data_IF_389932348959
#
_entry.id   IF_389932348959
#
_cell.length_a   1.000
_cell.length_b   1.000
_cell.length_c   1.000
_cell.angle_alpha   90.00
_cell.angle_beta   90.00
_cell.angle_gamma   90.00
#
_symmetry.space_group_name_H-M   'P 1'
#
loop_
_entity.id
_entity.type
_entity.pdbx_description
1 polymer ?
#
# COMPACT_ATOMS: atom_id res chain seq x y z
N UNK A 1 13.46 -20.70 3.28
CA UNK A 1 12.65 -19.81 3.37
C UNK A 1 12.39 -18.56 3.44
N UNK A 2 11.21 -18.48 2.63
CA UNK A 2 11.12 -17.24 1.93
C UNK A 2 10.83 -16.15 2.61
N UNK A 3 11.68 -15.39 2.24
CA UNK A 3 12.08 -13.65 3.21
C UNK A 3 10.57 -13.15 3.35
N UNK A 4 9.51 -13.40 2.19
CA UNK A 4 8.18 -13.23 2.62
C UNK A 4 7.37 -13.71 3.83
N UNK A 5 7.46 -14.85 3.94
CA UNK A 5 6.82 -15.72 4.63
C UNK A 5 7.56 -14.91 6.25
N UNK A 6 8.01 -14.45 6.58
CA UNK A 6 8.81 -14.06 8.04
C UNK A 6 8.23 -12.98 8.10
N UNK A 7 7.90 -12.07 7.51
CA UNK A 7 7.67 -10.99 7.30
C UNK A 7 5.85 -10.91 7.18
N UNK A 8 4.80 -11.83 6.87
CA UNK A 8 3.98 -12.13 7.21
C UNK A 8 3.40 -12.62 8.71
N UNK A 9 4.37 -13.39 9.09
CA UNK A 9 4.59 -13.90 10.66
C UNK A 9 5.17 -12.55 11.42
N UNK A 10 6.04 -11.88 11.20
CA UNK A 10 6.31 -10.42 11.84
C UNK A 10 5.13 -9.49 11.64
N UNK A 11 4.58 -8.94 10.70
CA UNK A 11 3.70 -8.02 10.34
C UNK A 11 2.37 -8.67 11.27
N UNK A 12 2.25 -10.00 11.65
CA UNK A 12 0.77 -10.30 12.35
C UNK A 12 0.76 -10.05 13.50
N UNK A 13 1.61 -9.14 14.29
CA UNK A 13 1.83 -8.67 15.49
C UNK A 13 1.99 -7.46 15.31
N UNK A 14 2.13 -6.77 14.34
CA UNK A 14 1.89 -5.10 14.42
C UNK A 14 3.38 -5.00 13.37
N UNK A 15 3.10 -3.65 12.71
CA UNK A 15 4.23 -3.39 11.55
C UNK A 15 5.92 -3.04 12.89
N UNK A 16 7.06 -3.78 12.53
CA UNK A 16 7.55 -2.90 13.26
C UNK A 16 8.47 -1.73 13.45
N UNK A 17 8.81 -0.12 14.14
CA UNK A 17 9.09 0.61 13.90
C UNK A 17 9.94 0.92 12.85
N UNK A 18 10.68 0.39 12.84
CA UNK A 18 12.28 0.26 11.91
C UNK A 18 11.40 0.00 10.05
N UNK A 19 10.77 -0.84 9.84
CA UNK A 19 9.95 -0.49 8.61
C UNK A 19 9.00 0.66 8.53
N UNK A 20 8.93 1.21 9.69
CA UNK A 20 7.63 2.58 9.05
C UNK A 20 8.19 3.41 8.00
N UNK A 21 9.76 4.02 7.49
CA UNK A 21 10.25 4.88 6.82
C UNK A 21 9.86 4.30 5.88
N UNK A 22 10.15 2.91 5.43
CA UNK A 22 9.91 2.42 3.95
C UNK A 22 9.34 1.91 3.86
N UNK A 23 8.30 1.22 4.52
CA UNK A 23 7.01 1.07 4.42
C UNK A 23 6.52 2.35 3.59
N UNK A 24 6.17 4.00 3.98
CA UNK A 24 5.82 5.10 4.07
C UNK A 24 6.24 5.18 2.81
N UNK A 25 7.29 5.38 2.75
CA UNK A 25 7.79 6.07 0.88
C UNK A 25 7.65 4.95 -0.22
N UNK A 26 7.44 3.51 0.01
CA UNK A 26 6.73 2.43 -0.77
C UNK A 26 5.48 2.83 -1.29
N UNK A 27 4.62 2.87 0.19
CA UNK A 27 3.30 3.27 0.13
C UNK A 27 3.15 4.41 -0.99
N UNK A 28 3.79 5.45 -0.83
CA UNK A 28 3.85 6.56 -1.72
C UNK A 28 4.34 6.31 -3.01
N UNK A 29 4.64 5.51 -3.34
CA UNK A 29 5.02 5.07 -4.79
C UNK A 29 3.93 4.63 -5.50
N UNK A 30 3.25 3.55 -4.13
CA UNK A 30 2.40 3.17 -4.68
C UNK A 30 0.84 3.67 -5.02
N UNK A 31 0.55 4.12 -4.23
CA UNK A 31 -0.96 5.33 -3.95
C UNK A 31 -0.52 6.47 -3.93
N UNK A 32 0.41 6.92 -3.72
CA UNK A 32 0.56 9.12 -3.99
C UNK A 32 0.24 9.07 -5.42
N UNK A 33 -0.17 10.25 -5.42
CA UNK A 33 -0.27 11.20 -6.84
C UNK A 33 0.86 10.88 -7.79
N UNK A 34 0.92 10.46 -9.09
CA UNK A 34 1.60 10.34 -10.19
C UNK A 34 1.71 11.87 -10.30
N UNK A 35 3.42 12.27 -10.31
CA UNK A 35 4.10 13.74 -10.59
C UNK A 35 3.65 13.35 -11.90
N UNK A 36 3.07 14.01 -12.23
CA UNK A 36 2.61 14.46 -13.67
C UNK A 36 3.66 15.40 -14.42
N UNK A 37 4.47 14.95 -15.33
CA UNK A 37 5.57 15.79 -15.65
C UNK A 37 4.54 17.12 -15.94
N UNK A 38 4.98 18.09 -14.93
CA UNK A 38 5.33 19.08 -15.29
C UNK A 38 5.90 19.69 -16.37
N UNK A 39 6.27 19.97 -17.81
CA UNK A 39 7.18 20.58 -18.44
C UNK A 39 8.12 21.48 -17.34
N UNK A 40 8.68 20.84 -16.68
CA UNK A 40 9.61 21.25 -16.14
C UNK A 40 11.08 21.58 -17.10
N UNK A 41 11.08 23.18 -16.95
CA UNK A 41 12.23 23.88 -18.10
C UNK A 41 13.68 22.89 -17.78
N UNK A 42 13.64 22.34 -17.07
CA UNK A 42 15.17 21.50 -17.27
C UNK A 42 15.17 20.18 -17.05
N UNK A 43 16.09 19.25 -18.15
CA UNK A 43 15.81 17.55 -18.13
C UNK A 43 16.23 17.38 -16.99
N UNK A 44 16.00 16.20 -16.38
CA UNK A 44 16.40 15.54 -15.42
C UNK A 44 17.32 14.77 -16.17
N UNK A 45 18.45 14.62 -14.79
CA UNK A 45 20.10 13.77 -14.67
C UNK A 45 18.98 12.81 -15.36
N UNK A 46 20.54 11.48 -15.89
CA UNK A 46 20.22 10.31 -16.23
C UNK A 46 19.84 9.51 -15.06
N UNK A 47 20.34 9.88 -13.56
CA UNK A 47 20.08 9.02 -12.17
C UNK A 47 19.01 9.32 -11.97
N UNK A 48 18.07 10.96 -11.97
CA UNK A 48 17.21 10.71 -11.97
C UNK A 48 15.69 10.00 -12.70
N UNK A 49 15.96 10.01 -13.73
CA UNK A 49 15.24 9.04 -14.87
C UNK A 49 15.41 7.48 -14.66
N UNK A 50 16.56 7.27 -14.34
CA UNK A 50 16.78 5.51 -13.87
C UNK A 50 15.64 5.73 -12.46
N UNK A 51 15.97 6.41 -11.27
CA UNK A 51 14.75 6.57 -10.05
C UNK A 51 13.48 6.32 -10.84
N UNK A 52 13.20 7.49 -11.45
CA UNK A 52 11.81 7.00 -11.85
C UNK A 52 11.34 6.12 -12.93
N UNK A 53 12.11 5.77 -13.36
CA UNK A 53 11.59 4.71 -14.08
C UNK A 53 11.69 3.23 -13.13
N UNK A 54 12.39 3.35 -12.33
CA UNK A 54 11.89 2.08 -11.05
C UNK A 54 10.79 1.97 -9.94
N UNK A 55 10.50 3.30 -9.66
CA UNK A 55 9.49 3.49 -9.06
C UNK A 55 8.33 3.53 -10.06
N UNK A 56 8.50 3.83 -11.10
CA UNK A 56 7.27 3.37 -11.97
C UNK A 56 6.80 1.83 -12.39
N UNK A 57 8.46 1.29 -12.01
CA UNK A 57 7.69 -0.15 -12.43
C UNK A 57 7.91 -0.59 -11.41
N UNK A 58 8.06 -0.36 -9.72
CA UNK A 58 7.74 -0.73 -8.49
C UNK A 58 6.08 -0.76 -8.13
N UNK A 59 5.39 0.62 -8.77
CA UNK A 59 4.52 0.84 -8.71
C UNK A 59 3.31 0.16 -9.25
N UNK A 60 3.47 -0.06 -10.88
CA UNK A 60 2.89 -1.27 -11.25
C UNK A 60 2.91 -2.52 -10.44
N UNK A 61 3.80 -3.07 -9.98
CA UNK A 61 4.12 -4.30 -9.85
C UNK A 61 3.45 -3.98 -7.88
N UNK A 62 3.69 -3.04 -7.27
CA UNK A 62 2.51 -3.23 -6.35
C UNK A 62 1.55 -3.34 -6.28
N UNK A 63 0.62 -2.57 -7.35
CA UNK A 63 -0.47 -2.67 -7.44
C UNK A 63 -1.36 -3.83 -7.81
N UNK A 64 -0.52 -4.75 -9.12
CA UNK A 64 -0.83 -5.94 -9.09
C UNK A 64 -0.89 -6.73 -7.76
N UNK A 65 0.47 -6.74 -7.30
CA UNK A 65 0.53 -7.46 -5.90
C UNK A 65 -0.90 -6.99 -4.98
N UNK A 66 -1.14 -5.81 -5.04
CA UNK A 66 -2.46 -5.94 -3.99
C UNK A 66 -3.83 -6.01 -4.59
N UNK A 67 -3.71 -6.52 -6.33
CA UNK A 67 -5.15 -6.67 -6.70
C UNK A 67 -5.43 -8.00 -6.38
N UNK A 68 -4.13 -9.06 -6.78
CA UNK A 68 -4.01 -10.73 -6.60
C UNK A 68 -4.29 -10.72 -4.81
N UNK A 69 -3.86 -10.12 -4.27
CA UNK A 69 -4.00 -10.27 -2.64
C UNK A 69 -3.68 -9.37 -1.67
N UNK A 70 -4.68 -8.77 -1.19
CA UNK A 70 -4.75 -7.31 -0.10
C UNK A 70 -4.00 -7.84 1.21
N UNK A 71 -4.20 -9.02 1.18
CA UNK A 71 -3.08 -9.78 3.17
C UNK A 71 -1.85 -9.89 2.55
N UNK A 72 -1.39 -10.48 1.53
CA UNK A 72 0.27 -10.27 1.42
C UNK A 72 1.03 -8.67 1.04
N UNK A 73 -0.37 -8.40 0.34
CA UNK A 73 0.41 -7.09 -0.10
C UNK A 73 1.32 -6.18 1.04
N UNK A 74 1.23 -6.33 2.35
CA UNK A 74 1.55 -5.35 2.77
C UNK A 74 3.03 -6.47 2.99
N UNK A 75 3.46 -7.29 3.53
CA UNK A 75 4.51 -8.44 3.45
C UNK A 75 5.01 -7.72 2.01
N UNK A 76 4.74 -8.03 0.76
CA UNK A 76 5.36 -7.61 -0.27
C UNK A 76 5.63 -6.80 -0.71
N UNK A 77 5.05 -5.64 0.10
CA UNK A 77 5.87 -3.88 -0.27
C UNK A 77 6.85 -3.94 0.72
N UNK A 78 6.95 -4.46 1.69
CA UNK A 78 8.08 -4.72 2.31
C UNK A 78 9.35 -5.58 2.50
N UNK A 79 8.65 -6.46 2.05
CA UNK A 79 9.83 -7.21 1.19
C UNK A 79 10.93 -6.69 0.03
N UNK A 80 10.07 -6.15 -0.58
CA UNK A 80 10.78 -5.94 -2.07
C UNK A 80 10.62 -4.36 -1.78
N UNK A 81 12.09 -4.01 -2.49
CA UNK A 81 11.90 -2.54 -2.72
C UNK A 81 12.09 -1.86 -4.68
N UNK A 82 12.02 -0.68 -4.30
CA UNK A 82 11.84 -0.22 -5.99
C UNK A 82 12.86 -1.10 -6.91
N UNK A 83 13.93 -0.99 -6.36
CA UNK A 83 15.08 -1.55 -7.24
C UNK A 83 14.80 -3.16 -7.32
N UNK A 84 14.37 -4.27 -6.58
CA UNK A 84 14.22 -5.55 -6.82
C UNK A 84 12.95 -5.75 -7.70
N UNK A 85 11.80 -4.33 -7.60
CA UNK A 85 10.66 -4.88 -8.55
C UNK A 85 11.18 -5.01 -10.34
N UNK A 86 12.62 -4.81 -10.52
CA UNK A 86 12.95 -4.63 -12.10
C UNK A 86 12.88 -5.79 -12.53
N UNK A 87 13.11 -6.73 -11.60
CA UNK A 87 13.53 -8.50 -12.10
C UNK A 87 12.25 -9.00 -11.48
N UNK A 88 10.97 -9.14 -10.82
CA UNK A 88 10.28 -9.42 -10.44
C UNK A 88 9.46 -10.29 -11.51
N UNK A 89 9.20 -11.41 -11.27
CA UNK A 89 8.32 -12.36 -11.83
C UNK A 89 6.76 -12.66 -10.83
N UNK A 90 5.57 -12.18 -11.48
CA UNK A 90 4.60 -12.04 -11.18
C UNK A 90 4.36 -13.88 -10.73
N UNK A 91 4.55 -14.89 -11.25
CA UNK A 91 4.34 -16.28 -10.86
C UNK A 91 5.35 -16.35 -9.43
N UNK A 92 6.28 -15.84 -8.93
CA UNK A 92 6.55 -15.69 -7.55
C UNK A 92 5.58 -15.39 -6.57
N UNK A 93 4.55 -14.73 -6.95
CA UNK A 93 3.82 -14.28 -6.02
C UNK A 93 2.86 -15.51 -6.00
N UNK A 94 1.99 -15.64 -7.05
CA UNK A 94 1.21 -16.54 -7.00
C UNK A 94 1.24 -18.10 -6.20
N UNK A 95 2.47 -18.33 -6.22
CA UNK A 95 2.93 -19.59 -5.12
C UNK A 95 2.59 -19.25 -3.57
N UNK A 96 3.17 -17.95 -3.15
CA UNK A 96 2.91 -17.56 -2.42
C UNK A 96 1.40 -17.35 -1.61
N UNK A 97 0.26 -16.73 -2.51
CA UNK A 97 -1.23 -16.81 -2.47
C UNK A 97 -1.76 -18.11 -1.55
N UNK A 98 -1.17 -19.39 -2.65
CA UNK A 98 -1.52 -20.18 -2.19
C UNK A 98 -1.19 -21.05 -0.53
N UNK A 99 -0.24 -20.39 -0.38
CA UNK A 99 0.22 -21.02 1.07
C UNK A 99 -0.33 -20.15 2.01
N UNK A 100 -0.76 -18.98 2.24
CA UNK A 100 -1.28 -18.02 2.54
C UNK A 100 -2.54 -18.29 2.70
N UNK A 101 -3.26 -18.81 1.80
CA UNK A 101 -5.12 -19.41 1.79
C UNK A 101 -5.02 -20.33 2.87
N UNK A 102 -3.94 -21.11 3.36
CA UNK A 102 -4.31 -22.12 4.14
C UNK A 102 -4.01 -21.68 5.50
N UNK A 103 -3.97 -20.36 6.06
CA UNK A 103 -3.83 -19.63 7.21
C UNK A 103 -4.46 -18.76 7.44
N UNK A 104 -5.86 -18.62 6.72
CA UNK A 104 -6.73 -17.86 6.95
C UNK A 104 -7.51 -17.70 8.43
N UNK A 105 -7.09 -16.96 9.30
CA UNK A 105 -7.14 -16.21 10.11
C UNK A 105 -6.24 -15.03 10.71
N UNK A 106 -6.06 -14.31 9.27
CA UNK A 106 -5.51 -12.88 9.42
C UNK A 106 -6.95 -11.56 8.99
N UNK A 107 -7.24 -11.26 10.29
CA UNK A 107 -7.69 -10.27 10.49
C UNK A 107 -6.52 -9.44 10.75
N UNK A 108 -6.28 -8.08 10.14
CA UNK A 108 -5.44 -7.22 10.47
C UNK A 108 -5.89 -6.76 11.93
N UNK A 109 -4.50 -6.41 12.67
CA UNK A 109 -4.95 -5.76 13.90
C UNK A 109 -5.40 -4.00 13.91
N UNK A 110 -5.70 -3.48 14.74
CA UNK A 110 -6.17 -1.75 14.81
C UNK A 110 -5.10 -1.04 14.64
N UNK A 111 -3.91 -1.90 15.15
CA UNK A 111 -2.54 -0.87 15.35
C UNK A 111 -2.30 -0.50 13.31
N UNK A 112 -1.83 -1.68 12.30
CA UNK A 112 -1.34 -1.10 11.07
C UNK A 112 -2.82 -0.71 10.77
N UNK A 113 -3.63 -0.48 10.81
CA UNK A 113 -5.10 0.48 10.46
C UNK A 113 -4.78 1.97 10.48
N UNK A 114 -4.21 2.48 11.92
CA UNK A 114 -3.86 3.67 12.27
C UNK A 114 -3.39 4.60 11.78
N UNK A 115 -1.35 3.11 11.77
CA UNK A 115 -0.55 3.72 10.94
C UNK A 115 -0.77 4.06 9.53
N UNK A 116 -1.22 3.34 8.84
CA UNK A 116 -1.66 3.26 7.42
C UNK A 116 -2.59 4.82 7.42
N UNK A 117 -3.57 4.71 8.37
CA UNK A 117 -4.03 6.18 8.00
C UNK A 117 -3.04 7.34 8.16
N UNK A 118 -2.71 6.91 8.99
CA UNK A 118 -1.25 8.05 9.73
C UNK A 118 -0.60 8.81 8.45
N UNK A 119 0.17 8.32 7.73
CA UNK A 119 0.19 7.57 6.67
C UNK A 119 -0.06 8.21 5.45
N UNK A 120 -1.12 8.25 5.41
CA UNK A 120 -2.19 8.60 4.15
C UNK A 120 -2.20 9.87 4.23
N UNK A 121 -2.11 10.58 5.13
CA UNK A 121 -2.91 11.98 5.43
C UNK A 121 -1.68 12.49 5.54
N UNK A 122 -0.12 12.13 5.83
CA UNK A 122 0.52 12.62 5.52
C UNK A 122 1.35 13.04 4.40
N UNK A 123 1.23 11.85 3.77
CA UNK A 123 1.48 11.48 1.97
C UNK A 123 0.49 12.02 0.67
N UNK A 124 -0.40 12.66 1.37
CA UNK A 124 -1.65 13.04 0.74
C UNK A 124 -2.38 11.62 -0.42
N UNK A 125 -2.40 10.68 0.17
CA UNK A 125 -2.89 9.71 -0.67
C UNK A 125 -4.29 9.15 -0.01
N UNK A 126 -4.59 9.39 1.14
CA UNK A 126 -5.85 9.13 1.47
C UNK A 126 -7.07 9.40 0.59
N UNK A 127 -7.29 9.80 -0.45
CA UNK A 127 -8.16 9.93 -1.37
C UNK A 127 -8.06 8.62 -2.40
N UNK A 128 -6.85 8.13 -2.35
CA UNK A 128 -6.33 7.50 -3.39
C UNK A 128 -7.72 5.93 -3.41
N UNK A 129 -8.14 5.83 -4.41
CA UNK A 129 -8.79 4.39 -4.99
C UNK A 129 -8.33 3.03 -4.21
N UNK A 130 -7.41 2.88 -4.56
CA UNK A 130 -6.61 1.89 -4.27
C UNK A 130 -6.02 1.62 -2.91
N UNK A 131 -5.51 2.67 -2.12
CA UNK A 131 -5.79 2.63 -0.83
C UNK A 131 -6.78 2.47 -0.03
N UNK A 132 -8.00 3.55 -0.72
CA UNK A 132 -9.78 2.89 -0.38
C UNK A 132 -9.85 1.64 0.12
N UNK A 133 -9.50 1.29 -1.42
CA UNK A 133 -10.04 -0.38 -1.76
C UNK A 133 -9.17 -1.72 -0.59
N UNK A 134 -8.10 -0.64 -0.37
CA UNK A 134 -7.27 -1.69 0.21
C UNK A 134 -7.86 -1.61 1.92
N UNK A 135 -8.13 -0.27 2.42
CA UNK A 135 -8.48 -0.16 3.17
C UNK A 135 -9.90 -1.01 4.03
N UNK A 136 -10.96 -0.28 2.63
CA UNK A 136 -12.49 -1.13 3.05
C UNK A 136 -12.48 -2.88 3.28
N UNK A 137 -11.14 -3.58 2.49
CA UNK A 137 -10.78 -5.12 2.48
C UNK A 137 -10.21 -5.35 3.56
N UNK A 138 -9.41 -4.60 4.25
CA UNK A 138 -8.50 -5.22 5.11
C UNK A 138 -8.98 -4.74 6.67
N UNK A 139 -9.96 -3.43 6.79
CA UNK A 139 -10.48 -3.07 7.95
C UNK A 139 -11.73 -2.41 8.14
N UNK A 140 -12.70 -3.82 7.74
CA UNK A 140 -13.76 -3.57 7.29
C UNK A 140 -14.71 -2.48 8.36
N UNK A 141 -14.30 -2.88 9.60
CA UNK A 141 -14.82 -2.50 11.06
C UNK A 141 -14.89 -1.40 11.03
N UNK A 142 -13.75 -0.51 10.59
CA UNK A 142 -13.40 0.85 11.07
C UNK A 142 -13.70 1.94 9.58
N UNK A 143 -14.51 1.09 8.60
CA UNK A 143 -14.75 2.24 7.24
C UNK A 143 -16.10 1.80 7.63
N UNK A 144 -16.63 1.26 7.99
CA UNK A 144 -18.60 1.26 8.13
C UNK A 144 -18.68 3.12 9.31
N UNK A 145 -18.05 3.15 10.26
CA UNK A 145 -18.11 4.62 10.86
C UNK A 145 -18.09 5.57 10.23
N UNK A 146 -16.78 5.54 9.32
CA UNK A 146 -16.51 6.76 8.44
C UNK A 146 -17.20 7.19 7.37
N UNK A 147 -17.62 5.91 6.66
CA UNK A 147 -19.16 6.47 5.72
C UNK A 147 -20.23 7.13 6.36
N UNK A 148 -20.90 6.29 7.11
CA UNK A 148 -21.76 6.68 8.35
C UNK A 148 -21.53 8.39 8.43
N UNK A 149 -20.32 8.90 9.13
CA UNK A 149 -19.69 10.26 9.25
C UNK A 149 -20.16 11.21 8.33
N UNK A 150 -19.64 10.77 6.97
CA UNK A 150 -19.31 11.58 5.64
C UNK A 150 -20.83 11.62 5.49
N UNK A 151 -22.09 10.47 5.69
CA UNK A 151 -23.67 10.94 5.27
C UNK A 151 -24.23 11.42 6.46
N UNK A 152 -23.98 11.62 7.50
CA UNK A 152 -24.35 12.67 8.07
C UNK A 152 -24.36 13.78 8.75
N UNK A 153 -22.94 14.07 7.93
CA UNK A 153 -22.55 15.19 7.83
C UNK A 153 -22.79 16.01 6.57
N UNK A 154 -23.07 15.25 5.52
CA UNK A 154 -24.07 15.75 4.42
C UNK A 154 -25.26 15.83 4.66
N UNK A 155 -26.02 15.36 5.80
CA UNK A 155 -27.49 15.31 5.87
C UNK A 155 -27.74 16.43 6.73
N UNK A 156 -27.15 16.81 7.45
CA UNK A 156 -27.11 18.44 8.31
C UNK A 156 -26.66 19.49 7.75
N UNK A 157 -26.13 19.48 6.13
CA UNK A 157 -26.12 20.78 5.89
C UNK A 157 -26.68 21.14 4.59
N UNK A 158 -28.05 20.20 4.31
CA UNK A 158 -28.47 19.97 3.57
C UNK A 158 -30.28 20.40 3.52
N UNK A 159 -30.22 21.18 4.94
CA UNK A 159 -31.61 20.91 6.06
C UNK A 159 -31.00 22.31 6.74
N UNK A 160 -30.66 23.94 6.35
CA UNK A 160 -30.50 24.98 6.62
C UNK A 160 -30.42 25.95 5.49
#
# INVERSE_FOLDING_TARGET
MKPLLRLVEEIRHGIPSHYHVDLENRLAIAWGERKRKRFDIKPRSRGENLVATRENRARIIYLQAQDEDCLLFLAFILAYSPRSCVDFKTTEFVELHDYALDNKQQRASPEPEKLLKTMAIRRGFNQNLHYLNYMQRMFPEGFVNTILCFLLVSATFAGS
#
